data_IF_953380117998
#
_entry.id   IF_953380117998
#
_cell.length_a   1.000
_cell.length_b   1.000
_cell.length_c   1.000
_cell.angle_alpha   90.00
_cell.angle_beta   90.00
_cell.angle_gamma   90.00
#
_symmetry.space_group_name_H-M   'P 1'
#
loop_
_entity.id
_entity.type
_entity.pdbx_description
1 polymer ?
#
# COMPACT_ATOMS: atom_id res chain seq x y z
N UNK A 1 7.32 39.84 60.97
CA UNK A 1 8.99 38.40 61.25
C UNK A 1 7.85 37.31 60.35
N UNK A 2 8.01 36.55 59.69
CA UNK A 2 7.94 35.57 58.57
C UNK A 2 6.14 35.42 58.73
N UNK A 3 5.41 36.03 57.47
CA UNK A 3 4.26 35.18 56.84
C UNK A 3 4.62 34.74 56.25
N UNK A 4 4.76 32.69 56.19
CA UNK A 4 5.18 32.11 55.73
C UNK A 4 3.66 31.72 54.44
N UNK A 5 4.10 31.01 53.21
CA UNK A 5 3.36 31.02 51.94
C UNK A 5 2.63 29.86 51.72
N UNK A 6 1.73 29.98 50.71
CA UNK A 6 1.33 28.76 49.41
C UNK A 6 -0.01 27.67 50.16
N UNK A 7 -1.43 28.36 50.50
CA UNK A 7 -2.25 27.85 49.74
C UNK A 7 -1.73 27.52 47.95
N UNK A 8 -1.27 26.48 47.59
CA UNK A 8 -1.89 25.84 46.40
C UNK A 8 -3.15 25.31 46.08
N UNK A 9 -3.42 26.45 44.95
CA UNK A 9 -5.22 25.73 44.70
C UNK A 9 -5.33 24.16 44.11
N UNK A 10 -5.72 23.30 44.90
CA UNK A 10 -6.21 21.91 43.67
C UNK A 10 -6.64 22.45 42.21
N UNK A 11 -6.30 22.19 41.42
CA UNK A 11 -6.40 22.41 40.27
C UNK A 11 -8.22 21.49 39.89
N UNK A 12 -8.73 21.91 39.40
CA UNK A 12 -10.24 21.67 39.10
C UNK A 12 -10.29 20.34 38.87
N UNK A 13 -11.14 19.38 38.63
CA UNK A 13 -10.87 18.06 37.67
C UNK A 13 -11.04 18.09 36.22
N UNK A 14 -11.19 19.66 35.52
CA UNK A 14 -11.62 19.93 34.24
C UNK A 14 -10.07 20.19 33.69
N UNK A 15 -9.13 20.93 34.69
CA UNK A 15 -7.64 20.72 34.00
C UNK A 15 -7.00 19.52 34.01
N UNK A 16 -7.69 18.56 35.03
CA UNK A 16 -6.53 17.09 34.50
C UNK A 16 -7.08 16.33 33.43
N UNK A 17 -8.54 16.77 33.03
CA UNK A 17 -9.05 15.89 31.93
C UNK A 17 -8.62 16.51 30.36
N UNK A 18 -8.59 17.50 30.26
CA UNK A 18 -7.94 18.68 29.47
C UNK A 18 -6.50 18.64 29.11
N UNK A 19 -5.65 18.54 29.98
CA UNK A 19 -4.06 17.97 29.96
C UNK A 19 -4.11 16.26 29.47
N UNK A 20 -5.01 15.52 30.00
CA UNK A 20 -4.79 13.90 29.64
C UNK A 20 -5.60 13.94 28.07
N UNK A 21 -6.09 14.89 28.10
CA UNK A 21 -6.77 14.75 26.04
C UNK A 21 -5.61 15.45 25.47
N UNK A 22 -4.93 16.16 25.63
CA UNK A 22 -4.02 17.29 25.57
C UNK A 22 -2.43 16.09 25.09
N UNK A 23 -2.47 15.64 26.32
CA UNK A 23 -1.11 14.68 26.05
C UNK A 23 -1.72 13.23 25.17
N UNK A 24 -2.71 13.30 24.71
CA UNK A 24 -3.19 11.89 24.30
C UNK A 24 -3.37 12.34 22.75
N UNK A 25 -3.20 13.56 22.80
CA UNK A 25 -3.25 13.90 20.99
C UNK A 25 -1.62 13.79 20.95
N UNK A 26 -1.17 14.11 21.37
CA UNK A 26 0.55 14.41 21.71
C UNK A 26 1.33 13.12 21.37
N UNK A 27 0.68 11.99 21.89
CA UNK A 27 1.35 10.71 22.11
C UNK A 27 0.50 9.64 20.55
N UNK A 28 -0.46 10.24 19.60
CA UNK A 28 -1.11 9.75 18.06
C UNK A 28 -0.14 9.36 17.40
N UNK A 29 0.93 8.27 17.22
CA UNK A 29 1.53 8.12 16.22
C UNK A 29 1.15 6.29 15.93
N UNK A 30 0.13 5.87 16.32
CA UNK A 30 -0.65 4.91 15.50
C UNK A 30 -1.99 4.65 14.73
N UNK A 31 -2.05 3.88 13.61
CA UNK A 31 -3.15 4.49 13.08
C UNK A 31 -4.73 4.17 13.92
N UNK A 32 -5.05 3.65 14.77
CA UNK A 32 -5.97 2.93 15.45
C UNK A 32 -6.10 3.96 16.66
N UNK A 33 -5.71 4.81 17.04
CA UNK A 33 -5.68 6.27 17.91
C UNK A 33 -6.35 7.08 16.71
N UNK A 34 -6.22 7.45 16.02
CA UNK A 34 -6.91 8.26 14.88
C UNK A 34 -8.21 7.64 14.77
N UNK A 35 -8.22 6.42 14.16
CA UNK A 35 -9.34 6.18 14.09
C UNK A 35 -10.38 6.29 16.01
N UNK A 36 -9.87 5.73 17.08
CA UNK A 36 -10.74 6.84 17.82
C UNK A 36 -10.94 8.21 17.95
N UNK A 37 -10.14 8.86 17.83
CA UNK A 37 -9.84 10.29 17.82
C UNK A 37 -10.94 10.85 16.76
N UNK A 38 -11.14 10.52 15.50
CA UNK A 38 -12.40 10.35 14.73
C UNK A 38 -13.52 9.92 15.13
N UNK A 39 -13.38 8.54 16.22
CA UNK A 39 -14.71 8.56 16.34
C UNK A 39 -15.12 9.24 17.92
N UNK A 40 -13.89 9.76 18.49
CA UNK A 40 -14.91 11.00 19.90
C UNK A 40 -14.93 12.22 18.75
N UNK A 41 -14.24 12.84 18.15
CA UNK A 41 -14.54 13.96 17.93
C UNK A 41 -15.93 14.04 17.05
N UNK A 42 -16.49 12.53 16.07
CA UNK A 42 -17.49 12.48 15.94
C UNK A 42 -18.34 11.97 16.64
N UNK A 43 -18.71 11.39 17.86
CA UNK A 43 -19.48 11.70 18.95
C UNK A 43 -19.86 13.27 19.76
N UNK A 44 -18.64 13.47 19.23
CA UNK A 44 -19.05 15.05 20.23
C UNK A 44 -19.42 15.90 19.17
N UNK A 45 -19.39 15.89 17.61
CA UNK A 45 -20.25 16.32 16.97
C UNK A 45 -21.68 16.17 16.57
N UNK A 46 -21.86 15.08 17.32
CA UNK A 46 -23.68 14.05 17.16
C UNK A 46 -24.45 14.57 18.55
N UNK A 47 -23.36 14.44 19.54
CA UNK A 47 -23.98 14.32 20.97
C UNK A 47 -24.04 16.02 21.04
N UNK A 48 -23.43 16.84 20.41
CA UNK A 48 -23.56 18.17 20.89
C UNK A 48 -24.46 19.07 20.28
N UNK A 49 -25.54 17.93 19.57
CA UNK A 49 -26.87 18.79 18.74
C UNK A 49 -27.86 17.65 19.19
N UNK A 50 -28.34 18.17 20.05
CA UNK A 50 -29.55 17.65 21.07
C UNK A 50 -30.40 18.59 20.48
N UNK A 51 -31.11 18.38 19.05
CA UNK A 51 -32.03 18.47 18.11
C UNK A 51 -33.58 18.15 18.61
N UNK A 52 -34.19 18.54 18.78
CA UNK A 52 -35.01 17.81 19.71
C UNK A 52 -36.49 16.87 18.46
N UNK A 53 -36.49 16.03 18.73
CA UNK A 53 -37.14 15.06 17.64
C UNK A 53 -38.28 15.83 16.67
N UNK A 54 -37.72 15.36 15.14
CA UNK A 54 -38.40 16.53 14.17
C UNK A 54 -40.18 15.46 14.02
N UNK A 55 -40.05 14.64 14.87
CA UNK A 55 -41.31 13.42 15.17
C UNK A 55 -41.87 14.60 16.16
N UNK A 56 -42.83 15.27 16.19
CA UNK A 56 -43.96 16.13 17.11
C UNK A 56 -44.36 14.50 18.06
N UNK A 57 -44.64 14.85 19.29
CA UNK A 57 -45.39 14.45 20.35
C UNK A 57 -46.54 13.47 19.34
N UNK A 58 -46.60 12.27 19.67
CA UNK A 58 -48.10 11.56 19.26
C UNK A 58 -49.40 12.34 20.01
N UNK A 59 -49.96 12.65 19.39
CA UNK A 59 -51.32 13.27 20.29
C UNK A 59 -51.91 12.06 20.95
N UNK A 60 -52.12 11.05 20.48
CA UNK A 60 -52.57 9.61 20.80
C UNK A 60 -51.94 8.36 20.48
N UNK A 61 -52.81 7.27 21.24
CA UNK A 61 -51.98 5.87 21.08
C UNK A 61 -52.08 5.23 19.93
N UNK A 62 -53.35 5.91 19.43
CA UNK A 62 -54.08 5.45 17.97
C UNK A 62 -52.94 5.51 16.67
N UNK A 63 -51.71 6.66 17.01
CA UNK A 63 -51.61 7.55 16.13
C UNK A 63 -49.94 6.60 16.04
N UNK A 64 -49.42 5.81 17.00
CA UNK A 64 -48.12 5.56 17.10
C UNK A 64 -48.51 3.83 17.16
N UNK A 65 -49.43 3.19 17.11
CA UNK A 65 -50.38 2.01 16.64
C UNK A 65 -50.28 1.85 15.44
N UNK A 66 -50.68 3.25 14.35
CA UNK A 66 -50.85 3.60 13.09
C UNK A 66 -49.48 3.75 12.33
N UNK A 67 -48.44 4.12 12.73
CA UNK A 67 -46.54 3.94 12.51
C UNK A 67 -46.01 2.70 12.44
N UNK A 68 -46.89 1.79 13.57
CA UNK A 68 -45.69 0.85 13.89
C UNK A 68 -46.30 -0.29 13.01
N UNK A 69 -47.65 -0.43 12.82
CA UNK A 69 -48.06 -1.16 11.81
C UNK A 69 -47.81 -1.02 10.12
N UNK A 70 -47.44 0.69 9.93
CA UNK A 70 -47.03 0.76 8.76
C UNK A 70 -45.81 0.11 8.47
N UNK A 71 -44.69 0.63 9.50
CA UNK A 71 -43.54 -0.27 9.49
C UNK A 71 -42.97 -1.19 9.62
N UNK A 72 -44.00 -2.08 10.07
CA UNK A 72 -44.23 -3.30 10.04
C UNK A 72 -44.77 -3.94 8.63
N UNK A 73 -45.54 -3.45 8.03
CA UNK A 73 -45.81 -3.91 6.81
C UNK A 73 -44.86 -3.17 5.51
N UNK A 74 -43.94 -2.68 6.10
CA UNK A 74 -43.44 -1.84 5.27
C UNK A 74 -41.65 -3.17 5.23
N UNK A 75 -41.55 -3.90 6.26
CA UNK A 75 -40.72 -4.31 6.85
C UNK A 75 -38.99 -3.62 6.82
N UNK A 76 -39.18 -2.31 7.68
CA UNK A 76 -38.10 -1.85 8.12
C UNK A 76 -37.99 -1.49 9.65
N UNK A 77 -37.35 -2.88 10.22
CA UNK A 77 -37.46 -2.98 11.90
C UNK A 77 -36.05 -1.62 12.09
N UNK A 78 -35.40 -1.50 11.53
CA UNK A 78 -34.46 -0.44 12.25
C UNK A 78 -35.21 0.71 12.56
N UNK A 79 -36.04 1.36 11.20
CA UNK A 79 -36.45 2.49 11.47
C UNK A 79 -37.67 2.72 12.84
N UNK A 80 -38.47 1.46 12.74
CA UNK A 80 -39.15 1.14 14.12
C UNK A 80 -38.21 1.56 15.78
N UNK A 81 -37.38 0.54 15.36
CA UNK A 81 -36.71 0.98 16.66
C UNK A 81 -36.09 2.31 16.84
N UNK A 82 -35.79 2.72 15.95
CA UNK A 82 -35.27 4.58 15.95
C UNK A 82 -36.59 5.32 16.51
N UNK A 83 -37.57 5.24 15.48
CA UNK A 83 -38.97 5.98 16.45
C UNK A 83 -39.39 5.47 17.44
N UNK A 84 -39.21 4.31 18.46
CA UNK A 84 -39.45 4.12 19.38
C UNK A 84 -38.83 4.50 20.21
N UNK A 85 -37.58 4.92 20.11
CA UNK A 85 -36.48 5.38 21.04
C UNK A 85 -36.74 6.88 20.89
N UNK A 86 -37.05 7.53 19.77
CA UNK A 86 -37.25 8.46 19.82
C UNK A 86 -38.64 9.46 20.27
N UNK A 87 -39.61 8.33 19.91
CA UNK A 87 -40.58 8.91 21.22
C UNK A 87 -40.77 8.69 22.55
N UNK A 88 -39.38 7.11 23.07
CA UNK A 88 -39.09 7.43 24.32
C UNK A 88 -38.22 8.30 24.96
N UNK A 89 -37.64 9.34 24.40
CA UNK A 89 -36.36 10.24 24.39
C UNK A 89 -35.49 9.74 24.73
N UNK A 90 -35.27 8.62 24.43
CA UNK A 90 -33.63 8.01 24.79
C UNK A 90 -33.01 7.85 23.02
N UNK A 91 -31.69 7.80 22.95
CA UNK A 91 -30.77 7.36 21.79
C UNK A 91 -31.23 5.98 21.47
N UNK A 92 -31.52 6.29 20.24
CA UNK A 92 -32.38 5.18 19.94
C UNK A 92 -30.59 4.19 19.36
N UNK A 93 -30.82 2.91 18.99
CA UNK A 93 -30.04 2.06 18.36
C UNK A 93 -29.47 2.91 17.33
N UNK A 94 -28.72 3.21 17.49
CA UNK A 94 -28.17 3.86 15.82
C UNK A 94 -27.67 2.68 14.84
N UNK A 95 -28.80 2.46 14.10
CA UNK A 95 -28.19 1.36 12.36
C UNK A 95 -26.82 1.98 12.45
N UNK A 96 -26.31 0.87 11.94
CA UNK A 96 -25.05 0.70 11.32
C UNK A 96 -25.15 1.88 10.03
N UNK A 97 -25.48 2.99 10.33
CA UNK A 97 -24.99 4.14 8.97
C UNK A 97 -24.59 3.12 7.60
N UNK A 98 -25.09 3.21 6.90
CA UNK A 98 -25.05 2.51 5.38
C UNK A 98 -23.70 2.52 5.19
N UNK A 99 -22.67 3.83 5.55
CA UNK A 99 -21.18 4.32 5.55
C UNK A 99 -20.40 2.72 6.30
N UNK A 100 -20.70 2.00 5.99
CA UNK A 100 -19.68 0.74 5.89
C UNK A 100 -18.59 1.61 5.16
N UNK A 101 -17.76 2.48 5.69
CA UNK A 101 -16.73 2.28 5.14
C UNK A 101 -15.49 1.00 5.52
N UNK A 102 -16.03 0.40 4.23
CA UNK A 102 -15.37 -1.50 4.90
C UNK A 102 -13.70 -1.01 4.16
N UNK A 103 -12.84 -0.68 5.35
CA UNK A 103 -11.65 -0.54 5.28
C UNK A 103 -11.26 -1.50 4.47
N UNK A 104 -10.51 -1.04 3.33
CA UNK A 104 -9.97 -1.74 2.66
C UNK A 104 -9.09 -3.02 3.28
N UNK A 105 -9.14 -4.32 2.83
CA UNK A 105 -8.85 -5.22 3.58
C UNK A 105 -7.54 -5.41 3.33
N UNK A 106 -6.50 -5.12 2.27
CA UNK A 106 -5.01 -5.15 2.24
C UNK A 106 -4.71 -3.32 2.34
N UNK A 107 -3.77 -3.47 2.80
CA UNK A 107 -3.16 -2.43 2.97
C UNK A 107 -1.21 -1.95 1.94
N UNK A 108 -0.91 -1.04 2.11
CA UNK A 108 0.46 -0.81 1.60
C UNK A 108 1.49 -0.60 2.53
N UNK A 109 2.32 -1.89 2.96
CA UNK A 109 2.94 -1.51 4.28
C UNK A 109 4.47 -1.13 3.62
N UNK A 110 5.31 -0.42 4.59
CA UNK A 110 6.32 0.29 4.40
C UNK A 110 7.40 -0.50 4.78
N UNK A 111 8.32 -1.09 3.81
CA UNK A 111 9.33 -2.03 4.51
C UNK A 111 10.97 -0.89 3.77
N UNK A 112 11.61 -1.34 4.65
CA UNK A 112 13.34 -0.34 5.28
C UNK A 112 13.49 -1.21 3.60
N UNK A 113 14.76 -0.15 3.36
CA UNK A 113 15.08 -0.11 1.81
C UNK A 113 16.55 -0.45 1.94
N UNK A 114 17.08 -1.47 0.91
CA UNK A 114 18.70 -1.20 1.30
C UNK A 114 19.35 -0.26 0.23
N UNK A 115 20.63 0.54 1.22
CA UNK A 115 21.38 1.16 0.88
C UNK A 115 22.65 0.77 0.73
N UNK A 116 22.91 0.75 -0.06
CA UNK A 116 24.79 0.26 -0.50
C UNK A 116 25.31 1.62 -0.39
N UNK A 117 26.56 1.73 0.34
CA UNK A 117 27.49 2.79 0.07
C UNK A 117 27.84 3.26 -1.30
N UNK A 118 27.65 4.37 -1.89
CA UNK A 118 28.16 4.54 -3.09
C UNK A 118 27.63 5.70 -3.37
N UNK A 119 27.81 6.50 -4.68
CA UNK A 119 27.61 7.86 -5.61
C UNK A 119 26.21 7.68 -5.16
N UNK A 120 25.54 7.06 -5.70
CA UNK A 120 23.87 7.06 -6.23
C UNK A 120 23.21 6.31 -4.63
N UNK A 121 24.05 6.16 -3.48
CA UNK A 121 23.08 6.28 -1.99
C UNK A 121 21.96 7.22 -1.73
N UNK A 122 22.40 8.68 -2.65
CA UNK A 122 21.48 9.64 -2.08
C UNK A 122 19.87 9.64 -2.75
N UNK A 123 20.16 8.76 -3.86
CA UNK A 123 18.71 8.67 -4.87
C UNK A 123 18.21 7.16 -4.71
N UNK A 124 18.74 6.89 -3.59
CA UNK A 124 17.64 5.62 -3.46
C UNK A 124 16.71 5.69 -2.33
N UNK A 125 15.47 5.36 -1.76
CA UNK A 125 14.65 5.89 -1.20
C UNK A 125 14.92 5.19 -0.08
N UNK A 126 14.64 5.37 1.21
CA UNK A 126 14.61 4.89 2.95
C UNK A 126 14.02 3.40 2.56
N UNK A 127 12.48 3.62 2.49
CA UNK A 127 11.66 2.63 2.44
C UNK A 127 11.33 2.53 1.49
N UNK A 128 10.36 1.41 0.77
CA UNK A 128 9.82 1.05 -0.87
C UNK A 128 8.01 0.80 0.30
N UNK A 129 7.02 0.99 -0.74
CA UNK A 129 5.86 0.64 0.18
C UNK A 129 5.02 -0.59 -0.73
N UNK A 130 4.89 -1.91 -0.43
CA UNK A 130 4.22 -3.40 -0.68
C UNK A 130 3.05 -3.53 -0.57
N UNK A 131 2.26 -4.15 -1.40
CA UNK A 131 1.12 -4.53 -0.54
C UNK A 131 1.29 -5.86 0.40
N UNK A 132 0.21 -5.36 1.30
CA UNK A 132 0.51 -5.82 2.90
C UNK A 132 0.34 -7.99 2.69
N UNK A 133 -0.14 -8.59 1.75
CA UNK A 133 -0.04 -9.75 1.07
C UNK A 133 1.74 -10.33 0.88
N UNK A 134 2.31 -9.46 0.27
CA UNK A 134 3.54 -10.14 -0.63
C UNK A 134 4.89 -9.28 0.84
N UNK A 135 4.55 -8.72 1.85
CA UNK A 135 5.61 -8.15 2.40
C UNK A 135 6.33 -9.30 3.22
N UNK A 136 5.51 -10.51 3.63
CA UNK A 136 6.63 -11.47 4.27
C UNK A 136 7.25 -11.97 3.25
N UNK A 137 6.99 -12.44 2.01
CA UNK A 137 7.37 -13.45 1.41
C UNK A 137 8.59 -12.47 0.89
N UNK A 138 8.18 -11.14 0.23
CA UNK A 138 9.82 -10.38 -0.26
C UNK A 138 10.49 -10.19 1.14
N UNK A 139 10.36 -9.90 2.05
CA UNK A 139 11.47 -9.95 3.07
C UNK A 139 11.90 -11.16 3.46
N UNK A 140 11.55 -12.43 2.98
CA UNK A 140 12.15 -13.58 3.31
C UNK A 140 13.41 -13.71 2.04
N UNK A 141 12.64 -12.91 1.05
CA UNK A 141 13.73 -13.28 -0.51
C UNK A 141 14.87 -12.07 0.28
N UNK A 142 14.30 -10.84 0.58
CA UNK A 142 15.57 -9.82 0.60
C UNK A 142 16.65 -10.35 1.97
N UNK A 143 16.50 -10.98 3.07
CA UNK A 143 16.79 -11.57 4.17
C UNK A 143 17.86 -13.00 3.18
N UNK A 144 17.39 -13.45 2.15
CA UNK A 144 18.15 -14.56 1.96
C UNK A 144 19.50 -13.79 0.49
N UNK A 145 18.89 -12.73 0.16
CA UNK A 145 20.14 -11.80 -0.33
C UNK A 145 21.29 -11.49 0.20
N UNK A 146 20.92 -11.47 1.61
CA UNK A 146 21.69 -10.61 2.59
C UNK A 146 22.19 -11.55 3.20
N UNK A 147 21.42 -12.69 3.47
CA UNK A 147 22.60 -14.07 4.22
C UNK A 147 23.61 -14.08 2.53
N UNK A 148 23.32 -14.04 1.42
CA UNK A 148 24.75 -13.89 0.72
C UNK A 148 25.58 -12.92 0.12
N UNK A 149 24.84 -11.84 0.88
CA UNK A 149 26.09 -10.51 1.30
C UNK A 149 25.71 -10.12 0.36
N UNK A 150 24.39 -9.66 -0.43
CA UNK A 150 24.33 -8.64 -1.46
C UNK A 150 23.33 -7.50 -1.05
N UNK A 151 23.12 -6.42 -1.62
CA UNK A 151 22.13 -5.40 -1.00
C UNK A 151 21.22 -5.29 -2.67
N UNK A 152 20.02 -5.18 -2.60
CA UNK A 152 19.20 -4.63 -3.42
C UNK A 152 18.46 -3.86 -3.18
N UNK A 153 18.90 -2.90 -3.28
CA UNK A 153 17.54 -1.11 -3.36
C UNK A 153 16.50 -1.49 -4.55
N UNK A 154 15.69 -1.24 -3.64
CA UNK A 154 14.33 -1.79 -4.21
C UNK A 154 13.48 -0.01 -4.57
N UNK A 155 12.57 0.51 -5.59
CA UNK A 155 11.23 1.20 -5.44
C UNK A 155 9.89 0.57 -5.96
N UNK A 156 8.85 1.27 -5.39
CA UNK A 156 8.06 0.67 -5.45
C UNK A 156 7.36 2.02 -6.37
N UNK A 157 6.71 1.32 -7.38
CA UNK A 157 6.10 2.89 -8.38
C UNK A 157 4.49 2.49 -8.17
N UNK A 158 3.77 2.79 -7.12
CA UNK A 158 2.41 2.93 -6.59
C UNK A 158 2.16 4.18 -7.07
N UNK A 159 1.15 4.54 -7.55
CA UNK A 159 0.55 5.36 -8.11
C UNK A 159 -0.80 5.64 -7.77
N UNK A 160 -1.63 6.47 -7.33
CA UNK A 160 -3.28 7.20 -6.15
C UNK A 160 -3.74 6.13 -7.45
N UNK A 161 -5.25 6.25 -7.99
CA UNK A 161 -6.05 6.09 -8.47
C UNK A 161 -6.15 7.17 -9.45
N UNK A 162 -6.35 7.46 -10.60
CA UNK A 162 -6.34 8.37 -11.81
C UNK A 162 -7.59 9.01 -11.10
N UNK A 163 -8.17 10.07 -11.06
CA UNK A 163 -9.83 10.47 -11.17
C UNK A 163 -10.42 10.53 -12.09
N UNK A 164 -11.56 10.24 -12.10
CA UNK A 164 -12.23 10.04 -13.28
C UNK A 164 -12.59 12.19 -13.71
N UNK A 165 -12.38 12.08 -15.28
CA UNK A 165 -12.83 13.03 -16.26
C UNK A 165 -13.62 12.96 -17.43
N UNK A 166 -13.87 13.96 -18.03
CA UNK A 166 -14.74 13.62 -19.24
C UNK A 166 -13.65 13.16 -20.14
N UNK A 167 -13.85 12.18 -20.96
CA UNK A 167 -13.03 11.04 -21.92
C UNK A 167 -11.78 11.02 -21.00
N UNK A 168 -11.51 10.77 -20.01
CA UNK A 168 -10.39 9.88 -19.35
C UNK A 168 -10.41 9.05 -19.53
N UNK A 169 -9.15 8.01 -20.21
CA UNK A 169 -9.59 6.51 -20.26
C UNK A 169 -8.90 5.98 -18.98
N UNK A 170 -8.88 4.49 -18.70
CA UNK A 170 -8.29 3.74 -18.14
C UNK A 170 -7.17 3.62 -18.55
N UNK A 171 -6.01 4.03 -18.30
CA UNK A 171 -4.87 2.96 -18.38
C UNK A 171 -4.77 1.82 -18.67
N UNK A 172 -3.53 1.01 -19.52
CA UNK A 172 -3.43 0.09 -19.89
C UNK A 172 -3.03 -0.92 -18.83
N UNK A 173 -2.21 -0.29 -18.59
CA UNK A 173 -1.67 -1.43 -17.52
C UNK A 173 -2.23 -0.65 -15.73
N UNK A 174 -2.70 -1.29 -15.39
CA UNK A 174 -3.59 -1.67 -13.97
C UNK A 174 -3.02 -2.29 -13.05
N UNK A 175 -1.52 -2.88 -12.90
CA UNK A 175 -0.92 -3.79 -11.83
C UNK A 175 -0.34 -2.35 -11.15
N UNK A 176 0.24 -0.95 -11.44
CA UNK A 176 1.17 -0.31 -10.97
C UNK A 176 0.34 0.11 -9.45
N UNK A 177 -1.02 0.31 -10.12
CA UNK A 177 -2.47 0.96 -9.07
C UNK A 177 -2.61 0.04 -8.00
N UNK A 178 -2.66 -1.45 -8.64
CA UNK A 178 -2.60 -2.36 -7.61
C UNK A 178 -1.55 -2.90 -6.84
N UNK A 179 -0.51 -1.96 -6.83
CA UNK A 179 0.77 -2.17 -5.86
C UNK A 179 1.36 -3.09 -6.59
N UNK A 180 1.03 -4.10 -7.23
CA UNK A 180 1.58 -5.79 -7.74
C UNK A 180 2.75 -5.08 -8.76
N UNK A 181 3.25 -4.10 -8.91
CA UNK A 181 4.45 -3.68 -9.64
C UNK A 181 5.78 -3.46 -8.24
N UNK A 182 7.23 -3.64 -8.49
CA UNK A 182 8.26 -3.67 -8.02
C UNK A 182 9.37 -3.38 -8.79
N UNK A 183 10.46 -2.07 -9.22
CA UNK A 183 11.30 -2.12 -9.27
C UNK A 183 12.54 -1.83 -8.78
N UNK A 184 14.06 -2.26 -9.51
CA UNK A 184 15.16 -2.67 -8.96
C UNK A 184 15.40 -0.82 -9.16
N UNK A 185 15.92 0.04 -8.35
CA UNK A 185 16.60 1.38 -8.52
C UNK A 185 17.65 1.43 -9.60
N UNK A 186 17.17 1.69 -10.92
CA UNK A 186 17.89 1.62 -11.82
C UNK A 186 19.26 2.33 -11.82
N UNK A 187 19.71 3.32 -11.18
CA UNK A 187 20.19 4.35 -10.88
C UNK A 187 22.01 3.59 -10.51
N UNK A 188 21.54 2.12 -9.44
CA UNK A 188 22.39 1.27 -8.79
C UNK A 188 23.01 0.26 -9.60
N UNK A 189 22.88 0.58 -11.26
CA UNK A 189 23.17 -0.38 -12.13
C UNK A 189 23.80 0.47 -13.19
N UNK A 190 24.20 -0.58 -14.42
CA UNK A 190 24.87 0.02 -15.57
C UNK A 190 25.96 0.98 -15.45
N UNK A 191 26.19 1.63 -14.67
CA UNK A 191 27.51 2.53 -15.04
C UNK A 191 28.71 1.89 -14.55
N UNK A 192 28.58 0.96 -13.83
CA UNK A 192 30.43 0.59 -13.66
C UNK A 192 29.94 -1.06 -12.69
N UNK A 193 30.00 -1.77 -13.63
CA UNK A 193 29.57 -3.06 -13.58
C UNK A 193 30.66 -3.58 -11.80
N UNK A 194 31.91 -3.06 -11.80
CA UNK A 194 32.79 -3.25 -10.65
C UNK A 194 32.44 -2.95 -9.49
N UNK A 195 31.78 -1.74 -9.26
CA UNK A 195 31.66 -0.96 -8.24
C UNK A 195 29.90 -1.00 -7.98
N UNK A 196 29.14 -1.04 -8.87
CA UNK A 196 27.45 -1.20 -8.65
C UNK A 196 26.99 -2.36 -7.86
N UNK A 197 25.90 -2.24 -6.90
CA UNK A 197 25.47 -2.91 -6.68
C UNK A 197 24.78 -4.32 -7.17
N UNK A 198 24.28 -3.86 -8.28
CA UNK A 198 23.53 -4.84 -9.07
C UNK A 198 23.67 -4.51 -10.35
N UNK A 199 23.98 -5.92 -11.03
CA UNK A 199 24.85 -5.66 -12.71
C UNK A 199 23.45 -6.39 -13.70
N UNK A 200 23.46 -6.18 -14.82
CA UNK A 200 23.24 -6.92 -16.16
C UNK A 200 24.14 -7.71 -16.11
N UNK A 201 24.40 -9.11 -16.09
CA UNK A 201 25.34 -9.82 -16.31
C UNK A 201 24.76 -11.09 -16.90
N UNK A 202 25.94 -11.86 -17.63
CA UNK A 202 25.48 -13.48 -17.75
C UNK A 202 27.06 -14.18 -17.55
N UNK A 203 27.14 -15.44 -17.94
CA UNK A 203 28.43 -16.08 -17.49
C UNK A 203 29.20 -16.05 -18.77
N UNK A 204 30.48 -15.72 -18.71
CA UNK A 204 31.40 -15.36 -20.00
C UNK A 204 31.57 -16.37 -20.82
N UNK A 205 31.30 -15.73 -21.81
CA UNK A 205 31.22 -17.54 -22.75
C UNK A 205 30.00 -17.66 -23.66
N UNK A 206 28.59 -17.54 -22.44
CA UNK A 206 27.53 -17.82 -22.83
C UNK A 206 26.98 -16.59 -24.11
N UNK A 207 25.88 -17.74 -24.82
CA UNK A 207 25.20 -16.66 -25.78
C UNK A 207 23.96 -15.98 -25.02
N UNK A 208 23.68 -16.49 -23.46
CA UNK A 208 22.52 -15.86 -22.88
C UNK A 208 22.04 -14.61 -22.78
N UNK A 209 20.58 -14.03 -22.25
CA UNK A 209 20.42 -13.03 -22.60
C UNK A 209 20.99 -12.46 -21.26
N UNK A 210 21.47 -11.16 -20.78
CA UNK A 210 22.03 -10.50 -19.70
C UNK A 210 20.41 -10.18 -18.63
N UNK A 211 20.79 -10.79 -17.18
CA UNK A 211 19.78 -10.97 -16.57
C UNK A 211 20.21 -10.17 -15.03
N UNK A 212 19.72 -10.00 -14.74
CA UNK A 212 19.78 -8.83 -13.61
C UNK A 212 20.50 -9.35 -11.90
N UNK A 213 21.56 -9.18 -11.73
CA UNK A 213 22.50 -10.19 -11.14
C UNK A 213 22.79 -9.04 -9.80
N UNK A 214 22.52 -9.56 -8.37
CA UNK A 214 23.23 -8.45 -7.58
C UNK A 214 24.68 -9.44 -6.93
N UNK A 215 25.17 -8.31 -6.47
CA UNK A 215 26.54 -8.13 -6.16
C UNK A 215 26.94 -8.71 -4.95
N UNK A 216 27.96 -9.31 -4.90
CA UNK A 216 27.87 -9.68 -3.34
C UNK A 216 29.08 -8.44 -2.83
N UNK A 217 28.64 -7.49 -1.68
CA UNK A 217 29.00 -6.58 -1.50
C UNK A 217 30.06 -6.87 -0.41
N UNK A 218 29.48 -7.41 0.38
CA UNK A 218 30.60 -8.08 2.07
C UNK A 218 29.80 -9.55 2.14
N UNK A 219 31.30 -10.13 2.85
CA UNK A 219 30.75 -11.69 2.84
C UNK A 219 29.69 -11.68 3.94
N UNK A 220 28.62 -12.84 3.40
CA UNK A 220 27.87 -13.19 4.04
C UNK A 220 27.68 -14.64 4.91
N UNK A 221 26.58 -15.25 5.13
CA UNK A 221 26.56 -16.75 5.74
C UNK A 221 26.72 -17.54 4.94
N UNK A 222 26.34 -17.39 3.89
CA UNK A 222 26.01 -18.16 2.86
C UNK A 222 27.50 -17.83 1.89
N UNK A 223 28.02 -18.56 1.43
CA UNK A 223 29.36 -18.34 0.26
C UNK A 223 28.82 -18.99 -0.94
N UNK A 224 29.03 -17.82 -1.90
CA UNK A 224 28.72 -17.04 -2.99
C UNK A 224 29.88 -17.59 -4.12
N UNK A 225 29.94 -18.54 -4.84
CA UNK A 225 31.14 -19.29 -5.70
C UNK A 225 31.63 -18.38 -6.49
N UNK A 226 32.95 -17.38 -6.90
CA UNK A 226 32.85 -16.52 -7.89
C UNK A 226 33.59 -17.12 -9.03
N UNK A 227 33.06 -16.22 -10.35
CA UNK A 227 33.49 -17.06 -11.58
C UNK A 227 33.29 -16.22 -12.58
N UNK A 228 33.75 -16.08 -13.70
CA UNK A 228 33.78 -15.05 -14.57
C UNK A 228 32.31 -14.86 -15.32
N UNK A 229 32.57 -13.65 -15.36
CA UNK A 229 31.20 -12.92 -16.17
C UNK A 229 31.13 -11.80 -17.16
N UNK A 230 30.20 -11.75 -17.84
CA UNK A 230 30.16 -10.68 -19.03
C UNK A 230 28.94 -9.48 -18.39
N UNK A 231 28.95 -8.01 -18.41
CA UNK A 231 28.15 -7.86 -17.36
C UNK A 231 28.16 -5.97 -18.60
N UNK A 232 27.02 -5.80 -18.59
CA UNK A 232 26.81 -4.66 -19.24
C UNK A 232 27.06 -3.31 -18.65
N UNK A 233 27.77 -1.85 -19.48
CA UNK A 233 27.96 -1.41 -19.21
C UNK A 233 27.55 -0.01 -20.08
N UNK A 234 26.73 0.91 -19.29
CA UNK A 234 26.32 1.67 -20.32
C UNK A 234 26.50 3.17 -19.94
N UNK A 235 26.58 3.76 -21.37
CA UNK A 235 26.86 5.64 -21.59
C UNK A 235 25.24 6.26 -21.64
N UNK A 236 24.78 7.19 -22.13
CA UNK A 236 23.92 7.79 -22.55
C UNK A 236 23.20 7.49 -23.87
N UNK A 237 23.74 6.38 -24.51
CA UNK A 237 24.08 6.48 -25.96
C UNK A 237 23.79 4.85 -26.70
N UNK A 238 25.00 4.07 -25.59
CA UNK A 238 25.35 2.77 -25.97
C UNK A 238 25.68 1.67 -24.71
N UNK A 239 25.35 0.41 -24.95
CA UNK A 239 25.69 -0.52 -23.81
C UNK A 239 27.09 -1.64 -24.79
N UNK A 240 27.73 -1.72 -23.45
CA UNK A 240 29.19 -2.31 -23.95
C UNK A 240 29.28 -3.23 -23.10
N UNK A 241 29.43 -4.49 -23.54
CA UNK A 241 29.85 -5.60 -23.01
C UNK A 241 31.17 -5.14 -22.08
N UNK A 242 31.76 -5.42 -20.77
CA UNK A 242 32.56 -5.50 -19.91
C UNK A 242 32.91 -7.24 -18.83
N UNK A 243 34.03 -8.05 -19.62
CA UNK A 243 34.24 -8.77 -18.71
C UNK A 243 34.93 -8.64 -17.37
N UNK A 244 34.25 -9.61 -16.16
CA UNK A 244 35.12 -9.63 -14.68
C UNK A 244 35.30 -10.65 -14.49
N UNK A 245 36.32 -10.72 -14.30
CA UNK A 245 37.18 -11.92 -13.75
C UNK A 245 37.10 -12.00 -12.25
N UNK A 246 36.53 -13.53 -11.72
CA UNK A 246 36.68 -13.80 -10.55
C UNK A 246 35.26 -13.04 -9.93
N UNK A 247 34.28 -12.42 -10.03
CA UNK A 247 32.95 -11.49 -9.69
C UNK A 247 32.03 -12.61 -9.02
N UNK A 248 31.57 -12.18 -7.92
CA UNK A 248 30.83 -13.03 -7.18
C UNK A 248 29.22 -12.77 -7.48
N UNK A 249 28.34 -12.86 -8.08
CA UNK A 249 27.17 -12.33 -8.25
C UNK A 249 26.15 -13.49 -8.13
N UNK A 250 24.60 -12.94 -7.58
CA UNK A 250 23.77 -13.95 -7.60
C UNK A 250 22.40 -13.69 -8.28
N UNK A 251 22.12 -14.34 -9.05
CA UNK A 251 20.81 -14.02 -9.75
C UNK A 251 19.50 -13.37 -9.34
N UNK A 252 18.89 -11.91 -9.15
CA UNK A 252 18.32 -11.81 -8.86
C UNK A 252 16.74 -12.49 -8.96
N UNK A 253 16.63 -12.98 -10.17
CA UNK A 253 14.82 -13.64 -10.73
C UNK A 253 14.79 -14.53 -9.78
N UNK A 254 15.33 -15.32 -10.04
CA UNK A 254 14.95 -16.59 -8.83
C UNK A 254 14.37 -16.05 -7.11
N UNK A 255 15.34 -15.18 -6.91
CA UNK A 255 14.97 -14.92 -5.87
C UNK A 255 13.57 -14.16 -5.53
N UNK A 256 13.81 -13.40 -6.64
CA UNK A 256 12.31 -12.22 -6.29
C UNK A 256 10.57 -12.85 -6.63
N UNK A 257 11.30 -14.17 -7.80
CA UNK A 257 10.26 -15.44 -8.41
C UNK A 257 9.70 -16.20 -6.89
N UNK A 258 10.68 -16.31 -6.21
CA UNK A 258 10.32 -17.22 -4.82
C UNK A 258 9.25 -16.04 -3.97
N UNK A 259 9.42 -14.79 -4.17
CA UNK A 259 8.26 -13.78 -3.74
C UNK A 259 7.19 -13.73 -4.39
N UNK A 260 7.02 -14.12 -5.37
CA UNK A 260 5.74 -14.43 -6.85
C UNK A 260 6.36 -13.08 -7.33
N UNK A 261 7.44 -12.13 -8.00
CA UNK A 261 8.02 -10.68 -8.61
C UNK A 261 8.40 -11.94 -9.84
N UNK A 262 7.93 -11.43 -10.93
CA UNK A 262 8.06 -11.82 -12.08
C UNK A 262 8.51 -10.67 -12.83
N UNK A 263 9.62 -10.76 -13.79
CA UNK A 263 10.22 -10.13 -14.66
C UNK A 263 9.64 -10.84 -15.99
N UNK A 264 9.46 -9.60 -17.25
CA UNK A 264 9.43 -10.23 -18.28
C UNK A 264 10.47 -11.48 -18.81
N UNK A 265 10.18 -12.37 -20.08
CA UNK A 265 11.22 -12.92 -19.87
C UNK A 265 11.23 -13.52 -21.39
N UNK A 266 12.05 -13.02 -22.47
CA UNK A 266 13.49 -12.76 -21.81
C UNK A 266 13.44 -11.25 -21.39
N UNK A 267 14.26 -10.49 -20.33
CA UNK A 267 14.41 -9.08 -20.17
C UNK A 267 14.57 -8.52 -21.23
N UNK A 268 14.24 -7.10 -21.36
CA UNK A 268 14.36 -5.93 -22.36
C UNK A 268 15.64 -5.67 -21.84
N UNK A 269 16.20 -5.59 -23.16
CA UNK A 269 17.97 -5.41 -22.77
C UNK A 269 18.29 -3.89 -22.95
N UNK A 270 19.40 -3.24 -22.23
CA UNK A 270 19.19 -1.54 -22.06
C UNK A 270 20.20 -1.50 -23.06
N UNK A 271 19.41 -0.17 -24.46
CA UNK A 271 20.13 0.37 -24.98
C UNK A 271 20.73 1.50 -24.70
N UNK A 272 20.79 2.26 -23.46
CA UNK A 272 21.53 3.27 -22.77
C UNK A 272 21.17 3.46 -21.48
N UNK A 273 21.36 4.19 -20.59
CA UNK A 273 21.83 4.50 -19.22
C UNK A 273 20.02 4.64 -18.60
N UNK A 274 19.63 4.82 -19.91
CA UNK A 274 18.08 5.76 -19.50
C UNK A 274 17.15 4.21 -19.83
N UNK A 275 17.57 3.68 -19.98
CA UNK A 275 17.02 2.03 -20.74
C UNK A 275 16.25 1.40 -18.86
N UNK A 276 15.18 1.47 -18.72
CA UNK A 276 14.40 0.81 -17.05
C UNK A 276 13.94 -0.47 -16.91
N UNK A 277 13.43 -0.23 -18.23
CA UNK A 277 12.81 -1.60 -18.83
C UNK A 277 13.11 -2.87 -18.11
N UNK A 278 14.48 -2.94 -17.87
CA UNK A 278 14.73 -4.52 -17.30
C UNK A 278 15.01 -4.47 -15.71
N UNK A 279 14.81 -3.09 -15.11
CA UNK A 279 14.35 -3.04 -13.65
C UNK A 279 12.84 -3.96 -12.98
N UNK A 280 12.32 -3.73 -14.02
CA UNK A 280 10.61 -3.92 -13.47
C UNK A 280 10.40 -4.86 -13.63
N UNK A 281 9.32 -5.61 -12.51
CA UNK A 281 8.82 -6.86 -11.97
C UNK A 281 7.57 -6.61 -11.41
N UNK A 282 7.15 -7.78 -11.43
CA UNK A 282 5.29 -7.86 -11.50
C UNK A 282 4.90 -9.02 -10.72
N UNK A 283 3.97 -8.80 -9.81
CA UNK A 283 3.76 -9.95 -8.99
C UNK A 283 1.91 -10.26 -9.69
N UNK A 284 2.21 -11.32 -10.29
CA UNK A 284 0.71 -12.28 -10.88
C UNK A 284 0.29 -12.96 -9.95
N UNK A 285 1.18 -13.66 -8.84
CA UNK A 285 0.53 -14.14 -7.85
C UNK A 285 -1.01 -14.04 -7.48
N UNK A 286 -2.17 -15.11 -8.33
CA UNK A 286 -3.20 -14.77 -7.74
C UNK A 286 -3.86 -14.49 -8.68
N UNK A 287 -3.60 -14.06 -9.68
CA UNK A 287 -4.43 -13.39 -10.79
C UNK A 287 -4.68 -14.87 -11.67
N UNK A 288 -6.04 -15.25 -11.75
CA UNK A 288 -6.18 -16.27 -12.64
C UNK A 288 -6.86 -15.84 -13.99
N UNK A 289 -6.75 -16.20 -15.12
CA UNK A 289 -6.92 -15.79 -16.29
C UNK A 289 -8.93 -15.94 -16.58
N UNK A 290 -9.12 -15.21 -17.09
CA UNK A 290 -10.78 -15.40 -17.23
C UNK A 290 -11.78 -15.33 -16.20
N UNK A 291 -10.92 -15.48 -15.06
CA UNK A 291 -11.77 -15.31 -13.11
C UNK A 291 -11.84 -14.06 -12.94
N UNK A 292 -9.99 -13.83 -12.88
CA UNK A 292 -10.16 -12.45 -11.95
C UNK A 292 -10.51 -11.03 -12.73
N UNK A 293 -11.36 -10.49 -11.69
CA UNK A 293 -12.06 -9.17 -11.86
C UNK A 293 -11.09 -7.97 -11.49
N UNK A 294 -11.18 -6.95 -12.38
CA UNK A 294 -10.20 -5.70 -11.80
C UNK A 294 -10.67 -4.93 -10.71
N UNK A 295 -12.53 -5.16 -10.59
CA UNK A 295 -13.42 -4.58 -9.47
C UNK A 295 -12.66 -5.39 -8.02
N UNK A 296 -12.42 -6.53 -8.35
CA UNK A 296 -11.94 -7.25 -6.73
C UNK A 296 -11.05 -7.00 -6.60
N UNK A 297 -9.79 -6.83 -7.24
CA UNK A 297 -8.71 -6.68 -6.53
C UNK A 297 -8.67 -5.00 -6.64
N UNK A 298 -9.41 -4.08 -6.91
CA UNK A 298 -9.35 -2.74 -6.55
C UNK A 298 -9.86 -2.58 -4.86
N UNK A 299 -11.01 -3.24 -5.05
CA UNK A 299 -11.93 -3.50 -3.55
C UNK A 299 -10.87 -4.20 -2.74
N UNK A 300 -9.84 -4.82 -2.96
CA UNK A 300 -8.92 -5.08 -1.77
C UNK A 300 -7.60 -3.93 -1.26
N UNK A 301 -7.66 -3.02 -2.02
CA UNK A 301 -6.90 -1.80 -2.03
C UNK A 301 -7.57 0.11 -1.67
N UNK A 302 -8.60 -0.01 -2.04
CA UNK A 302 -9.44 0.90 -2.38
C UNK A 302 -10.87 0.84 -2.14
N UNK A 303 -11.26 1.50 -0.95
CA UNK A 303 -13.01 2.16 -0.61
C UNK A 303 -13.32 1.69 -2.04
N UNK A 304 -14.90 2.11 -2.17
CA UNK A 304 -16.10 1.95 -3.04
C UNK A 304 -16.05 3.16 -3.49
N UNK A 305 -15.56 4.52 -2.47
CA UNK A 305 -16.35 5.84 -2.87
C UNK A 305 -14.72 6.13 -3.82
N UNK A 306 -13.62 5.88 -3.93
CA UNK A 306 -12.38 6.21 -4.27
C UNK A 306 -12.14 5.59 -5.80
N UNK A 307 -12.79 4.60 -5.97
CA UNK A 307 -13.35 3.48 -7.57
C UNK A 307 -13.77 3.90 -7.89
N UNK A 308 -15.26 4.42 -7.62
CA UNK A 308 -16.31 5.19 -7.98
C UNK A 308 -15.94 6.36 -8.77
N UNK A 309 -15.29 7.21 -8.34
CA UNK A 309 -14.56 8.17 -8.76
C UNK A 309 -13.38 8.48 -9.24
N UNK A 310 -12.71 7.31 -9.56
CA UNK A 310 -11.98 6.69 -10.40
C UNK A 310 -12.15 6.88 -12.44
N UNK A 311 -10.92 6.90 -12.84
CA UNK A 311 -11.30 6.60 -14.37
C UNK A 311 -11.56 4.79 -14.65
N UNK A 312 -11.31 4.02 -13.49
CA UNK A 312 -11.41 2.69 -13.55
C UNK A 312 -12.75 2.36 -13.00
N UNK A 313 -13.91 3.29 -12.73
CA UNK A 313 -15.59 2.71 -12.31
C UNK A 313 -15.99 1.91 -13.04
N UNK A 314 -16.16 2.66 -14.70
CA UNK A 314 -16.29 2.09 -15.66
C UNK A 314 -15.79 0.26 -16.15
N UNK A 315 -14.59 0.07 -15.51
CA UNK A 315 -13.67 -1.02 -16.09
C UNK A 315 -13.99 -2.12 -14.93
N UNK A 316 -14.69 -2.33 -13.76
CA UNK A 316 -14.56 -3.17 -12.78
C UNK A 316 -15.30 -4.37 -13.19
N UNK A 317 -15.77 -4.45 -14.67
CA UNK A 317 -15.70 -6.31 -14.76
C UNK A 317 -14.47 -6.59 -16.06
N UNK A 318 -13.93 -5.79 -15.95
CA UNK A 318 -12.78 -6.05 -16.60
C UNK A 318 -11.81 -7.41 -16.13
N UNK A 319 -11.54 -8.38 -17.14
CA UNK A 319 -10.73 -9.64 -16.66
C UNK A 319 -9.90 -10.10 -17.21
N UNK A 320 -8.70 -10.46 -16.31
CA UNK A 320 -7.26 -10.91 -16.35
C UNK A 320 -7.01 -12.03 -17.56
N UNK A 321 -6.55 -11.31 -18.47
CA UNK A 321 -6.37 -12.14 -19.93
C UNK A 321 -5.34 -13.10 -19.77
N UNK A 322 -4.23 -13.14 -18.27
CA UNK A 322 -3.26 -13.34 -18.80
C UNK A 322 -2.24 -12.25 -18.61
N UNK A 323 -2.06 -11.20 -19.06
CA UNK A 323 -1.22 -10.28 -19.16
C UNK A 323 -1.81 -8.77 -19.08
N UNK A 324 -3.13 -8.74 -19.11
CA UNK A 324 -3.74 -7.37 -18.54
C UNK A 324 -4.97 -7.57 -18.82
N UNK A 325 -5.83 -6.53 -17.80
CA UNK A 325 -7.24 -6.33 -17.48
C UNK A 325 -7.73 -5.71 -18.63
N UNK A 326 -8.85 -6.47 -19.24
CA UNK A 326 -9.22 -6.85 -20.22
C UNK A 326 -10.61 -6.55 -20.42
N UNK A 327 -11.19 -5.77 -21.36
CA UNK A 327 -13.40 -6.22 -21.42
C UNK A 327 -13.10 -8.18 -21.85
N UNK A 328 -14.27 -7.96 -20.56
CA UNK A 328 -14.77 -9.51 -21.12
C UNK A 328 -15.33 -9.96 -23.05
#
# INVERSE_FOLDING_TARGET
MADDPSSTPTPAPSDALTSALLNMVQSASSPDIFKAQVMILRRLALEGNIIPSRIPAPRNISEIGGYINLLNTLSEPAMREQMLAGILGVAGPNPPLGWLSSAAPLSLVPLPNDRPAGPFQAAIPLTFAVRSDFSNALQSALNNLHAQGCMLPLMSNIYPLPPSAPNAQPPDDALPYLGRTLDIVPATALNDPSTDPVALARTAGSSDPYLPMARVISPGSVAVTPANWEALKCDATKCTPVTLNNASYVPIGPVLAAAGFYQASPPPQPSSILSTGWSHFTNLTGLVTGTTRLGDELSLLYNLSDINSSVFANSLNWVWDGTKFAKP
#
